data_IF_654566316786
#
_entry.id   IF_654566316786
#
_cell.length_a   1.000
_cell.length_b   1.000
_cell.length_c   1.000
_cell.angle_alpha   90.00
_cell.angle_beta   90.00
_cell.angle_gamma   90.00
#
_symmetry.space_group_name_H-M   'P 1'
#
loop_
_entity.id
_entity.type
_entity.pdbx_description
1 polymer ?
#
# COMPACT_ATOMS: atom_id res chain seq x y z
N UNK A 1 -24.19 16.65 1.96
CA UNK A 1 -23.89 16.43 0.89
C UNK A 1 -22.91 17.14 -0.28
N UNK A 2 -22.03 18.30 0.66
CA UNK A 2 -20.65 18.60 0.06
C UNK A 2 -19.67 17.45 -0.21
N UNK A 3 -19.68 16.88 0.66
CA UNK A 3 -18.38 15.29 0.62
C UNK A 3 -18.24 14.54 -0.38
N UNK A 4 -19.55 13.85 -1.20
CA UNK A 4 -19.82 12.81 -1.97
C UNK A 4 -19.73 13.92 -3.39
N UNK A 5 -19.79 15.24 -3.36
CA UNK A 5 -19.28 15.85 -4.57
C UNK A 5 -18.04 15.42 -5.15
N UNK A 6 -17.02 16.22 -3.90
CA UNK A 6 -16.02 16.60 -4.00
C UNK A 6 -15.08 14.88 -4.35
N UNK A 7 -15.90 14.19 -3.34
CA UNK A 7 -14.86 12.90 -3.78
C UNK A 7 -15.04 12.22 -5.31
N UNK A 8 -16.41 12.46 -5.85
CA UNK A 8 -16.84 12.11 -7.48
C UNK A 8 -16.02 13.26 -8.66
N UNK A 9 -15.64 14.09 -8.26
CA UNK A 9 -14.65 15.14 -9.00
C UNK A 9 -12.90 14.83 -8.53
N UNK A 10 -12.68 14.38 -7.51
CA UNK A 10 -11.35 13.66 -7.38
C UNK A 10 -10.88 12.17 -7.36
N UNK A 11 -11.75 11.46 -7.12
CA UNK A 11 -11.42 10.01 -7.03
C UNK A 11 -11.18 9.67 -8.95
N UNK A 12 -11.46 10.30 -9.87
CA UNK A 12 -11.14 10.63 -11.54
C UNK A 12 -9.92 10.91 -11.37
N UNK A 13 -8.93 11.91 -10.84
CA UNK A 13 -7.99 12.89 -11.05
C UNK A 13 -6.99 11.76 -11.07
N UNK A 14 -6.79 11.05 -9.69
CA UNK A 14 -6.21 10.51 -8.75
C UNK A 14 -6.13 8.56 -9.82
N UNK A 15 -7.27 8.73 -10.16
CA UNK A 15 -7.39 7.06 -11.20
C UNK A 15 -6.40 7.13 -12.54
N UNK A 16 -6.35 8.67 -13.00
CA UNK A 16 -5.63 9.16 -14.27
C UNK A 16 -4.44 9.13 -13.98
N UNK A 17 -3.79 9.39 -12.55
CA UNK A 17 -2.46 9.84 -12.57
C UNK A 17 -2.41 11.14 -12.36
N UNK A 18 -3.79 11.92 -12.70
CA UNK A 18 -3.80 13.55 -12.69
C UNK A 18 -3.56 14.31 -11.40
N UNK A 19 -2.41 13.97 -10.65
CA UNK A 19 -2.01 14.04 -9.56
C UNK A 19 -2.17 15.03 -9.05
N UNK A 20 -1.25 16.16 -9.58
CA UNK A 20 -0.98 17.68 -10.09
C UNK A 20 -2.08 18.20 -9.95
N UNK A 21 -3.16 18.08 -11.00
CA UNK A 21 -4.69 18.81 -10.87
C UNK A 21 -5.37 18.06 -10.06
N UNK A 22 -5.30 17.41 -8.79
CA UNK A 22 -5.91 17.09 -7.63
C UNK A 22 -5.18 18.11 -6.55
N UNK A 23 -4.32 17.80 -6.48
CA UNK A 23 -3.62 19.14 -5.60
C UNK A 23 -4.40 20.50 -6.18
N UNK A 24 -4.31 21.05 -7.12
CA UNK A 24 -4.30 22.14 -7.53
C UNK A 24 -6.07 22.33 -7.06
N UNK A 25 -6.79 21.63 -6.93
CA UNK A 25 -8.32 21.14 -7.22
C UNK A 25 -8.53 21.34 -5.49
N UNK A 26 -7.13 21.15 -4.94
CA UNK A 26 -7.71 20.59 -3.43
C UNK A 26 -7.23 22.22 -2.48
N UNK A 27 -6.37 22.59 -3.39
CA UNK A 27 -5.88 24.04 -3.12
C UNK A 27 -6.92 24.75 -3.27
N UNK A 28 -8.05 24.74 -4.07
CA UNK A 28 -8.67 25.66 -4.54
C UNK A 28 -10.20 25.99 -3.69
N UNK A 29 -10.26 25.05 -2.82
CA UNK A 29 -11.26 24.68 -1.79
C UNK A 29 -11.36 25.66 -1.19
N UNK A 30 -12.45 26.53 -0.89
CA UNK A 30 -12.97 27.26 -0.09
C UNK A 30 -12.96 26.80 1.55
N UNK A 31 -12.45 27.58 2.49
CA UNK A 31 -12.25 27.11 3.55
C UNK A 31 -13.37 27.04 4.41
N UNK A 32 -14.53 27.24 4.43
CA UNK A 32 -16.23 27.41 4.49
C UNK A 32 -16.43 25.89 4.23
N UNK A 33 -15.98 25.15 3.41
CA UNK A 33 -16.27 24.00 2.71
C UNK A 33 -15.41 22.99 3.49
N UNK A 34 -14.25 23.44 4.25
CA UNK A 34 -13.64 22.23 5.12
C UNK A 34 -13.89 21.82 6.27
N UNK A 35 -13.78 21.18 6.72
CA UNK A 35 -14.08 20.94 7.91
C UNK A 35 -12.97 20.88 8.97
N UNK A 36 -11.88 20.62 8.23
CA UNK A 36 -10.51 20.65 9.24
C UNK A 36 -9.40 20.71 8.08
N UNK A 37 -8.69 21.88 8.39
CA UNK A 37 -7.79 22.57 7.62
C UNK A 37 -6.22 22.03 7.22
N UNK A 38 -6.18 21.18 9.02
CA UNK A 38 -4.97 20.82 8.83
C UNK A 38 -5.12 19.08 8.37
N UNK A 39 -5.98 18.44 7.89
CA UNK A 39 -6.07 17.26 7.52
C UNK A 39 -6.16 17.36 5.63
N UNK A 40 -6.36 18.53 5.55
CA UNK A 40 -6.62 18.87 4.29
C UNK A 40 -4.91 19.16 3.70
N UNK A 41 -4.40 20.12 4.82
CA UNK A 41 -3.22 20.63 4.49
C UNK A 41 -2.15 19.07 4.35
N UNK A 42 -2.24 17.93 5.04
CA UNK A 42 -1.63 16.90 4.88
C UNK A 42 -1.94 16.19 3.98
N UNK A 43 -3.26 15.88 3.92
CA UNK A 43 -3.29 15.29 2.28
C UNK A 43 -2.79 15.97 1.53
N UNK A 44 -2.57 17.30 0.85
CA UNK A 44 -1.81 18.04 -0.03
C UNK A 44 -0.34 17.62 0.15
N UNK A 45 0.40 17.92 0.97
CA UNK A 45 1.80 17.04 1.93
C UNK A 45 1.66 15.48 1.15
N UNK A 46 0.61 14.92 1.29
CA UNK A 46 1.10 13.86 1.13
C UNK A 46 1.04 13.42 -0.63
N UNK A 47 0.62 14.07 -1.53
CA UNK A 47 0.15 13.92 -2.52
C UNK A 47 1.13 14.33 -3.58
N UNK A 48 1.84 15.95 -2.80
CA UNK A 48 3.13 16.31 -2.96
C UNK A 48 4.43 15.50 -3.15
N UNK A 49 4.37 15.08 -2.13
CA UNK A 49 5.65 14.25 -1.51
C UNK A 49 5.43 12.96 -2.49
N UNK A 50 4.55 12.22 -2.82
CA UNK A 50 4.98 11.05 -3.48
C UNK A 50 4.01 11.32 -4.75
N UNK A 51 4.10 12.39 -5.34
CA UNK A 51 3.80 12.45 -6.62
C UNK A 51 4.30 11.53 -7.71
N UNK A 52 5.70 11.33 -7.80
CA UNK A 52 6.37 10.48 -8.70
C UNK A 52 6.35 8.75 -8.61
N UNK A 53 5.24 8.37 -7.46
CA UNK A 53 5.03 7.62 -6.99
C UNK A 53 4.00 6.83 -7.20
N UNK A 54 2.79 8.11 -7.16
CA UNK A 54 1.36 7.52 -7.73
C UNK A 54 1.34 7.52 -9.32
N UNK A 55 1.02 5.93 -9.30
CA UNK A 55 0.74 5.53 -10.88
C UNK A 55 -0.46 5.81 -11.48
N UNK A 56 -0.48 5.82 -13.01
CA UNK A 56 -1.59 5.84 -13.54
C UNK A 56 -2.70 4.32 -13.27
N UNK A 57 -3.45 4.22 -12.28
CA UNK A 57 -4.57 3.63 -12.23
C UNK A 57 -5.11 3.10 -13.11
N UNK A 58 -5.57 3.72 -14.06
CA UNK A 58 -6.36 2.91 -15.55
C UNK A 58 -5.56 2.42 -16.42
N UNK A 59 -4.32 2.95 -16.33
CA UNK A 59 -2.98 2.47 -17.01
C UNK A 59 -2.76 1.20 -16.80
N UNK A 60 -3.02 0.49 -15.30
CA UNK A 60 -2.35 -0.56 -15.23
C UNK A 60 -3.45 -1.46 -14.63
N UNK A 61 -4.39 -1.21 -14.75
CA UNK A 61 -5.57 -2.15 -14.73
C UNK A 61 -5.47 -2.21 -16.16
N UNK A 62 -6.10 -1.66 -17.30
CA UNK A 62 -5.68 -1.62 -18.84
C UNK A 62 -4.83 -2.41 -19.06
N UNK A 63 -3.46 -3.06 -18.92
CA UNK A 63 -2.24 -3.80 -18.75
C UNK A 63 -2.43 -4.75 -17.72
N UNK A 64 -3.79 -5.18 -17.43
CA UNK A 64 -3.24 -6.28 -16.03
C UNK A 64 -3.40 -6.00 -15.32
N UNK A 65 -2.07 -4.94 -14.80
CA UNK A 65 -1.40 -4.71 -13.55
C UNK A 65 -2.60 -5.03 -12.15
N UNK A 66 -1.98 -5.30 -11.23
CA UNK A 66 -3.15 -5.30 -9.67
C UNK A 66 -2.73 -4.01 -9.22
N UNK A 67 -3.96 -3.01 -9.30
CA UNK A 67 -4.00 -2.00 -8.13
C UNK A 67 -4.11 -2.53 -6.91
N UNK A 68 -4.43 -3.39 -6.29
CA UNK A 68 -4.85 -3.62 -4.88
C UNK A 68 -3.55 -4.26 -4.18
N UNK A 69 -3.93 -3.72 -3.06
CA UNK A 69 -2.86 -4.25 -1.94
C UNK A 69 -3.05 -5.78 -0.97
N UNK A 70 -4.01 -6.14 -1.45
CA UNK A 70 -4.64 -7.07 -0.72
C UNK A 70 -4.32 -8.45 -0.93
N UNK A 71 -3.49 -8.42 -1.55
CA UNK A 71 -2.27 -9.43 -1.75
C UNK A 71 -1.14 -9.72 -0.91
N UNK A 72 -0.38 -8.24 -0.61
CA UNK A 72 0.26 -7.95 -0.18
C UNK A 72 -0.11 -7.63 1.64
N UNK A 73 -1.00 -7.43 1.70
CA UNK A 73 -2.19 -7.58 3.24
C UNK A 73 -2.41 -8.80 3.78
N UNK A 74 -2.46 -9.86 2.68
CA UNK A 74 -3.02 -11.22 3.13
C UNK A 74 -1.54 -11.83 3.20
N UNK A 75 -0.59 -11.46 2.67
CA UNK A 75 0.95 -11.84 2.88
C UNK A 75 1.43 -11.81 4.48
N UNK A 76 1.29 -10.52 4.55
CA UNK A 76 1.20 -9.51 5.96
C UNK A 76 0.77 -10.17 6.86
N UNK A 77 -0.28 -10.80 6.91
CA UNK A 77 -1.14 -11.62 7.71
C UNK A 77 -0.94 -13.16 7.85
N UNK A 78 -0.86 -13.63 7.05
CA UNK A 78 -0.20 -14.94 7.14
C UNK A 78 1.45 -15.38 7.38
N UNK A 79 1.89 -14.25 7.25
CA UNK A 79 3.62 -14.49 7.77
C UNK A 79 3.58 -13.51 9.52
N UNK A 80 2.77 -12.84 9.53
CA UNK A 80 3.44 -12.03 10.82
C UNK A 80 2.29 -11.73 11.58
N UNK A 81 1.12 -11.01 11.36
CA UNK A 81 0.06 -10.14 11.84
C UNK A 81 -0.43 -11.43 12.58
N UNK A 82 -0.65 -12.54 12.14
CA UNK A 82 -1.70 -13.53 13.24
C UNK A 82 -0.47 -14.26 14.53
N UNK A 83 0.78 -14.05 14.42
CA UNK A 83 1.71 -14.56 15.38
C UNK A 83 2.07 -13.21 16.30
N UNK A 84 2.63 -11.81 15.76
CA UNK A 84 3.32 -11.09 16.24
C UNK A 84 1.82 -9.73 16.57
N UNK A 85 1.00 -10.09 16.13
CA UNK A 85 -0.28 -9.31 17.29
C UNK A 85 -1.00 -10.09 18.13
N UNK A 86 -1.15 -11.27 17.93
CA UNK A 86 -2.67 -11.43 18.54
C UNK A 86 -1.51 -13.01 19.65
N UNK A 87 -0.79 -12.87 19.85
CA UNK A 87 -0.22 -13.87 20.41
C UNK A 87 1.01 -13.19 21.56
N UNK A 88 1.15 -11.66 21.67
CA UNK A 88 1.13 -11.25 22.89
C UNK A 88 3.04 -11.37 23.49
N UNK A 89 3.62 -11.35 22.40
CA UNK A 89 5.31 -11.69 23.02
C UNK A 89 6.53 -11.03 22.15
N UNK A 90 7.06 -10.59 23.31
CA UNK A 90 8.28 -9.37 22.46
C UNK A 90 9.17 -10.29 21.96
N UNK A 91 9.22 -10.15 20.57
CA UNK A 91 10.23 -10.41 19.54
C UNK A 91 11.35 -9.63 19.32
N UNK A 92 12.09 -9.84 19.49
CA UNK A 92 13.82 -9.23 18.61
C UNK A 92 13.34 -8.95 17.23
N UNK A 93 14.24 -8.42 16.96
CA UNK A 93 13.81 -7.76 15.39
C UNK A 93 14.37 -8.52 14.67
N UNK A 94 15.91 -9.39 15.01
CA UNK A 94 16.39 -10.57 14.29
C UNK A 94 15.28 -11.97 14.44
N UNK A 95 14.95 -12.33 15.52
CA UNK A 95 13.88 -13.18 15.70
C UNK A 95 12.41 -13.25 14.94
N UNK A 96 12.19 -12.24 15.10
CA UNK A 96 10.75 -11.47 14.03
C UNK A 96 11.12 -11.77 12.34
N UNK A 97 12.27 -11.47 12.27
CA UNK A 97 12.67 -11.50 10.78
C UNK A 97 13.07 -13.05 10.24
N UNK A 98 14.24 -13.69 10.77
CA UNK A 98 14.11 -14.75 10.69
C UNK A 98 12.84 -16.42 10.49
N UNK A 99 12.09 -15.79 11.09
CA UNK A 99 10.62 -16.69 11.40
C UNK A 99 9.62 -15.95 10.32
N UNK A 100 9.32 -15.06 9.86
CA UNK A 100 8.99 -14.34 8.73
C UNK A 100 9.47 -14.79 7.40
N UNK A 101 11.17 -15.13 7.69
CA UNK A 101 11.58 -15.84 6.18
C UNK A 101 11.05 -16.87 6.11
N UNK A 102 11.46 -17.48 7.32
CA UNK A 102 10.81 -19.05 7.52
C UNK A 102 9.60 -19.72 7.15
N UNK A 103 8.91 -18.60 7.18
CA UNK A 103 7.26 -19.25 7.17
C UNK A 103 7.01 -18.62 5.84
N UNK A 104 7.58 -17.73 5.41
CA UNK A 104 7.59 -17.08 3.93
C UNK A 104 8.07 -18.32 2.96
N UNK A 105 9.29 -18.83 3.26
CA UNK A 105 9.64 -19.99 2.90
C UNK A 105 9.32 -21.13 2.69
N UNK A 106 8.51 -21.47 3.36
CA UNK A 106 7.89 -22.65 3.85
C UNK A 106 6.38 -22.45 2.81
N UNK A 107 5.56 -21.55 3.10
CA UNK A 107 4.48 -21.10 2.40
C UNK A 107 4.90 -21.30 0.83
N UNK A 108 5.58 -20.95 0.56
CA UNK A 108 5.95 -20.98 -0.95
C UNK A 108 6.95 -22.29 -1.49
N UNK A 109 6.92 -23.16 -0.64
CA UNK A 109 7.63 -24.77 -0.59
C UNK A 109 8.84 -24.81 -0.89
N UNK A 110 9.74 -23.75 -0.69
CA UNK A 110 10.77 -23.70 -0.46
C UNK A 110 11.73 -23.77 0.91
N UNK A 111 11.24 -24.10 1.42
CA UNK A 111 11.90 -24.68 2.86
C UNK A 111 13.08 -25.95 2.91
N UNK A 112 12.86 -26.89 2.20
CA UNK A 112 13.96 -27.58 2.00
C UNK A 112 14.98 -27.13 1.22
N UNK A 113 15.08 -26.89 -0.18
CA UNK A 113 15.79 -25.68 -0.81
C UNK A 113 16.41 -24.90 0.26
N UNK A 114 15.95 -24.37 0.28
CA UNK A 114 16.93 -23.00 1.45
C UNK A 114 17.35 -23.46 2.59
N UNK A 115 17.03 -24.54 3.20
CA UNK A 115 17.85 -25.11 4.37
C UNK A 115 18.78 -25.89 3.82
N UNK A 116 18.93 -26.46 2.89
CA UNK A 116 19.89 -27.26 2.75
C UNK A 116 20.93 -26.67 1.69
N UNK A 117 20.72 -25.46 0.78
CA UNK A 117 21.43 -24.66 -0.73
C UNK A 117 21.61 -23.66 0.08
N UNK A 118 20.72 -22.61 1.42
CA UNK A 118 21.07 -21.62 1.44
C UNK A 118 20.32 -20.37 -0.05
N UNK A 119 19.66 -21.02 -0.81
CA UNK A 119 18.96 -20.19 -1.66
C UNK A 119 17.68 -20.43 -1.71
N UNK A 120 16.84 -19.04 -2.82
CA UNK A 120 15.13 -19.08 -2.65
C UNK A 120 15.14 -18.45 -4.52
N UNK A 121 14.37 -19.18 -4.63
CA UNK A 121 14.05 -18.72 -6.33
C UNK A 121 12.95 -17.70 -6.24
N UNK A 122 13.56 -16.62 -6.43
CA UNK A 122 12.72 -15.26 -6.74
C UNK A 122 12.12 -15.27 -8.33
N UNK A 123 10.81 -15.77 -7.76
CA UNK A 123 9.80 -15.48 -9.14
C UNK A 123 8.86 -14.08 -9.14
N UNK A 124 8.75 -13.30 -9.78
CA UNK A 124 8.06 -11.99 -10.04
C UNK A 124 6.37 -12.89 -10.03
N UNK A 125 5.70 -12.68 -8.82
CA UNK A 125 4.43 -12.40 -8.68
C UNK A 125 3.77 -12.18 -10.22
N UNK A 126 3.22 -12.52 -11.32
CA UNK A 126 2.81 -12.86 -12.85
C UNK A 126 1.03 -11.69 -11.82
#
# INVERSE_FOLDING_TARGET
MAAKKWLTVLTPLLWHGLTNQEIELLKQIEPEKIKNDEELAKLIAYLEKNNEMIPCYALRKNLGLCNSSAIGEKMNDLIVSTRQKHNGMSWSKNGSLALAALTAAKLNGEDHTWLRQKELSFKLAA
#
